data_IF_194729015579
#
_entry.id   IF_194729015579
#
_cell.length_a   1.000
_cell.length_b   1.000
_cell.length_c   1.000
_cell.angle_alpha   90.00
_cell.angle_beta   90.00
_cell.angle_gamma   90.00
#
_symmetry.space_group_name_H-M   'P 1'
#
loop_
_entity.id
_entity.type
_entity.pdbx_description
1 polymer ?
#
# COMPACT_ATOMS: atom_id res chain seq x y z
N UNK A 1 24.34 6.65 29.35
CA UNK A 1 24.05 6.53 27.97
C UNK A 1 22.53 5.93 27.67
N UNK A 2 21.50 6.23 28.07
CA UNK A 2 20.55 6.05 27.34
C UNK A 2 20.19 5.49 26.07
N UNK A 3 20.60 4.23 25.75
CA UNK A 3 20.66 3.04 24.76
C UNK A 3 19.46 3.31 24.20
N UNK A 4 18.97 3.48 22.64
CA UNK A 4 17.68 3.24 21.89
C UNK A 4 17.19 1.83 22.46
N UNK A 5 16.23 1.65 22.83
CA UNK A 5 15.67 0.56 22.87
C UNK A 5 15.21 -0.22 21.37
N UNK A 6 15.15 -1.47 21.48
CA UNK A 6 14.42 -2.51 20.03
C UNK A 6 13.10 -1.80 19.65
N UNK A 7 12.33 -1.71 20.27
CA UNK A 7 10.80 -1.23 20.45
C UNK A 7 10.81 -0.07 19.45
N UNK A 8 12.10 1.17 19.91
CA UNK A 8 11.99 2.14 18.98
C UNK A 8 12.75 2.21 18.35
N UNK A 9 13.75 1.43 17.63
CA UNK A 9 13.96 0.80 16.95
C UNK A 9 13.71 0.51 15.79
N UNK A 10 12.48 -0.65 15.86
CA UNK A 10 11.40 -1.00 14.99
C UNK A 10 10.79 0.28 14.32
N UNK A 11 10.46 1.12 15.11
CA UNK A 11 9.34 2.53 14.78
C UNK A 11 10.32 3.41 13.86
N UNK A 12 11.46 3.54 14.36
CA UNK A 12 12.24 4.43 13.37
C UNK A 12 12.81 3.60 12.42
N UNK A 13 12.92 2.55 12.03
CA UNK A 13 13.28 1.56 11.05
C UNK A 13 12.21 1.72 9.92
N UNK A 14 10.76 2.06 10.40
CA UNK A 14 9.88 2.38 9.62
C UNK A 14 9.73 3.54 8.45
N UNK A 15 10.99 4.42 9.13
CA UNK A 15 11.41 5.96 8.06
C UNK A 15 12.33 5.48 7.20
N UNK A 16 12.74 3.94 7.12
CA UNK A 16 14.02 3.88 6.44
C UNK A 16 13.48 3.86 4.46
N UNK A 17 14.34 4.27 3.76
CA UNK A 17 14.30 4.38 2.25
C UNK A 17 14.32 3.24 1.78
N UNK A 18 15.51 2.30 2.15
CA UNK A 18 16.31 1.20 1.30
C UNK A 18 16.70 0.43 2.42
N UNK A 19 16.62 -1.56 1.72
CA UNK A 19 16.73 -2.72 2.49
C UNK A 19 18.06 -2.40 3.42
N UNK A 20 19.34 -1.52 2.35
CA UNK A 20 20.55 -1.33 2.96
C UNK A 20 20.47 -0.87 4.22
N UNK A 21 19.58 -0.01 4.80
CA UNK A 21 19.27 0.55 6.04
C UNK A 21 19.07 -0.41 7.00
N UNK A 22 18.06 -1.41 6.77
CA UNK A 22 18.22 -2.74 7.34
C UNK A 22 18.85 -3.69 7.64
N UNK A 23 19.79 -4.07 6.42
CA UNK A 23 20.73 -5.06 6.56
C UNK A 23 21.88 -4.40 7.40
N UNK A 24 22.15 -3.15 7.29
CA UNK A 24 23.34 -2.05 8.20
C UNK A 24 22.86 -2.03 9.50
N UNK A 25 21.54 -1.61 10.30
CA UNK A 25 21.13 -1.87 11.07
C UNK A 25 21.22 -3.19 12.28
N UNK A 26 21.06 -4.29 11.72
CA UNK A 26 21.14 -5.53 12.14
C UNK A 26 22.20 -5.91 12.41
N UNK A 27 23.45 -5.44 11.05
CA UNK A 27 24.62 -5.90 11.43
C UNK A 27 26.03 -5.10 12.14
N UNK A 28 25.04 -3.89 12.62
CA UNK A 28 25.69 -2.71 13.63
C UNK A 28 25.86 -3.14 15.22
N UNK A 29 24.57 -4.03 15.50
CA UNK A 29 24.90 -4.68 16.75
C UNK A 29 24.10 -5.74 17.01
N UNK A 30 24.45 -6.89 17.60
CA UNK A 30 23.55 -7.95 17.83
C UNK A 30 22.18 -7.89 18.35
N UNK A 31 22.10 -6.20 19.16
CA UNK A 31 20.88 -5.96 19.95
C UNK A 31 19.94 -6.05 18.72
N UNK A 32 20.16 -5.49 17.68
CA UNK A 32 19.03 -5.27 16.68
C UNK A 32 18.45 -6.24 15.30
N UNK A 33 19.45 -7.18 15.88
CA UNK A 33 19.61 -8.88 15.17
C UNK A 33 18.09 -9.28 15.05
N UNK A 34 17.74 -9.66 13.71
CA UNK A 34 15.84 -10.22 13.48
C UNK A 34 14.96 -8.90 13.82
N UNK A 35 15.41 -7.74 13.45
CA UNK A 35 14.89 -6.45 13.39
C UNK A 35 13.54 -6.50 12.04
N UNK A 36 14.09 -7.04 10.76
CA UNK A 36 13.04 -7.45 9.77
C UNK A 36 12.47 -7.93 10.16
N UNK A 37 12.25 -9.60 10.83
CA UNK A 37 11.55 -10.83 11.10
C UNK A 37 10.34 -9.99 11.76
N UNK A 38 10.77 -8.53 12.66
CA UNK A 38 9.91 -8.72 13.69
C UNK A 38 8.72 -7.90 12.50
N UNK A 39 8.63 -7.28 11.42
CA UNK A 39 7.49 -6.67 10.79
C UNK A 39 6.51 -7.43 10.13
N UNK A 40 5.24 -7.24 9.88
CA UNK A 40 4.22 -7.59 9.54
C UNK A 40 3.60 -7.37 8.58
N UNK A 41 4.15 -6.16 7.73
CA UNK A 41 4.17 -5.49 6.46
C UNK A 41 5.34 -5.12 6.23
N UNK A 42 5.15 -4.71 4.70
CA UNK A 42 6.90 -3.91 4.15
C UNK A 42 6.89 -2.86 4.63
N UNK A 43 7.49 -2.33 4.88
CA UNK A 43 7.72 -0.88 5.32
C UNK A 43 8.32 0.17 4.28
N UNK A 44 8.40 -0.66 3.13
CA UNK A 44 9.78 -0.32 1.69
C UNK A 44 8.98 -0.66 0.97
N UNK A 45 9.49 -0.83 -0.56
CA UNK A 45 8.64 -1.49 -1.76
C UNK A 45 10.08 -2.90 -1.38
N UNK A 46 9.42 -3.97 -2.14
CA UNK A 46 10.16 -5.09 -1.81
C UNK A 46 9.94 -5.87 -3.44
N UNK A 47 10.91 -6.56 -3.35
CA UNK A 47 11.18 -7.18 -4.68
C UNK A 47 11.21 -9.04 -4.67
N UNK A 48 10.98 -9.41 -5.29
CA UNK A 48 11.69 -11.26 -5.36
C UNK A 48 12.83 -11.66 -4.80
N UNK A 49 13.48 -10.92 -4.35
CA UNK A 49 14.72 -11.05 -3.72
C UNK A 49 14.83 -10.43 -2.16
N UNK A 50 14.20 -9.62 -2.10
CA UNK A 50 14.56 -8.81 -0.70
C UNK A 50 12.84 -8.99 -0.12
N UNK A 51 11.99 -10.26 -0.63
CA UNK A 51 11.20 -10.25 0.72
C UNK A 51 11.41 -11.48 1.37
N UNK A 52 13.16 -12.30 1.41
CA UNK A 52 13.11 -13.23 2.03
C UNK A 52 13.88 -12.83 3.18
N UNK A 53 14.32 -11.43 3.30
CA UNK A 53 14.26 -10.97 4.89
C UNK A 53 13.26 -10.39 5.48
N UNK A 54 11.81 -10.60 4.82
CA UNK A 54 10.55 -10.24 5.68
C UNK A 54 9.78 -11.47 6.31
N UNK A 55 10.62 -12.28 6.30
CA UNK A 55 9.64 -14.00 6.88
C UNK A 55 8.09 -13.65 7.30
N UNK A 56 7.70 -13.06 8.09
CA UNK A 56 6.56 -12.54 8.57
C UNK A 56 5.29 -11.52 7.95
N UNK A 57 5.77 -11.22 6.61
CA UNK A 57 4.75 -10.28 5.91
C UNK A 57 4.20 -11.30 5.90
N UNK A 58 2.51 -10.36 6.59
CA UNK A 58 0.97 -10.90 6.20
C UNK A 58 0.31 -9.86 5.41
N UNK A 59 1.07 -8.38 5.51
CA UNK A 59 0.36 -6.96 4.67
C UNK A 59 1.37 -6.87 3.81
N UNK A 60 1.14 -6.53 2.39
CA UNK A 60 1.76 -6.68 1.09
C UNK A 60 1.06 -4.36 1.19
N UNK A 61 2.02 -4.42 1.50
CA UNK A 61 2.13 -2.59 1.26
C UNK A 61 2.21 -2.28 -0.41
N UNK A 62 1.40 -1.73 -1.22
CA UNK A 62 2.08 -1.11 -2.34
C UNK A 62 2.31 0.48 -2.09
N UNK A 63 3.47 0.59 -2.34
CA UNK A 63 3.84 2.42 -2.41
C UNK A 63 3.58 2.87 -3.37
N UNK A 64 4.24 1.95 -4.68
CA UNK A 64 4.08 2.52 -6.28
C UNK A 64 3.41 2.18 -7.35
N UNK A 65 2.94 1.99 -8.75
CA UNK A 65 2.27 1.30 -9.40
C UNK A 65 3.48 0.43 -10.30
N UNK A 66 4.88 0.61 -9.70
CA UNK A 66 5.76 -0.10 -10.57
C UNK A 66 6.18 -1.18 -9.65
N UNK A 67 5.79 -1.29 -8.18
CA UNK A 67 6.26 -2.25 -7.28
C UNK A 67 5.76 -3.61 -7.69
N UNK A 68 6.69 -4.40 -7.26
CA UNK A 68 6.49 -5.99 -7.55
C UNK A 68 5.12 -6.06 -6.55
N UNK A 69 4.49 -6.86 -7.09
CA UNK A 69 2.91 -7.14 -7.00
C UNK A 69 3.03 -8.73 -6.29
N UNK A 70 3.90 -9.35 -6.76
CA UNK A 70 4.12 -10.53 -6.28
C UNK A 70 2.96 -11.51 -7.26
N UNK A 71 2.64 -11.53 -8.00
CA UNK A 71 1.63 -12.20 -8.92
C UNK A 71 0.07 -11.38 -9.15
N UNK A 72 0.40 -9.82 -8.73
CA UNK A 72 -1.23 -9.50 -8.94
C UNK A 72 -0.89 -8.27 -10.14
N UNK A 73 -1.72 -9.10 -11.16
CA UNK A 73 -1.44 -8.16 -12.29
C UNK A 73 -2.19 -6.77 -11.98
N UNK A 74 -1.52 -5.93 -12.12
CA UNK A 74 -2.05 -4.58 -11.77
C UNK A 74 -1.98 -4.09 -13.73
N UNK A 75 -2.99 -3.72 -14.11
CA UNK A 75 -2.99 -3.33 -15.90
C UNK A 75 -3.29 -1.91 -15.57
N UNK A 76 -2.54 -0.75 -15.85
CA UNK A 76 -3.34 0.61 -16.52
C UNK A 76 -3.98 0.27 -17.72
N UNK A 77 -5.17 0.58 -17.59
CA UNK A 77 -6.06 0.59 -18.99
C UNK A 77 -6.07 1.86 -19.94
N UNK A 78 -5.40 2.08 -21.04
CA UNK A 78 -5.25 3.07 -21.77
C UNK A 78 -6.57 4.47 -21.89
N UNK A 79 -7.84 3.62 -21.65
CA UNK A 79 -8.87 4.61 -21.15
C UNK A 79 -9.51 4.62 -19.89
N UNK A 80 -8.76 5.69 -18.89
CA UNK A 80 -9.77 6.03 -17.32
C UNK A 80 -9.79 4.74 -16.44
N UNK A 81 -8.37 4.26 -16.50
CA UNK A 81 -8.25 3.63 -15.13
C UNK A 81 -7.54 2.36 -14.46
N UNK A 82 -7.22 2.43 -13.26
CA UNK A 82 -6.08 1.27 -12.94
C UNK A 82 -7.22 -0.34 -12.60
N UNK A 83 -6.35 -1.09 -13.52
CA UNK A 83 -7.64 -2.63 -13.18
C UNK A 83 -6.71 -3.37 -12.42
N UNK A 84 -7.14 -3.95 -11.34
CA UNK A 84 -6.42 -5.18 -10.52
C UNK A 84 -7.15 -6.48 -10.49
N UNK A 85 -6.18 -7.24 -11.86
CA UNK A 85 -6.28 -8.33 -11.93
C UNK A 85 -5.45 -9.33 -11.36
N UNK A 86 -6.43 -10.43 -10.14
CA UNK A 86 -5.80 -11.13 -9.48
C UNK A 86 -5.44 -12.46 -10.64
N UNK A 87 -5.19 -12.22 -11.50
CA UNK A 87 -4.51 -13.70 -12.11
C UNK A 87 -4.07 -14.41 -10.68
N UNK A 88 -4.24 -15.42 -9.81
CA UNK A 88 -4.21 -16.59 -9.03
C UNK A 88 -2.62 -16.85 -9.42
N UNK A 89 -2.02 -16.28 -8.74
CA UNK A 89 0.10 -16.77 -9.62
C UNK A 89 0.33 -17.48 -8.66
N UNK A 90 1.31 -18.33 -9.54
CA UNK A 90 1.57 -19.54 -8.94
C UNK A 90 2.58 -19.47 -7.45
N UNK A 91 1.99 -20.32 -6.81
CA UNK A 91 2.35 -20.89 -5.51
C UNK A 91 3.09 -20.07 -4.13
N UNK A 92 3.73 -19.27 -4.44
CA UNK A 92 5.15 -19.08 -3.38
C UNK A 92 4.21 -17.62 -2.43
N UNK A 93 3.57 -16.74 -2.74
CA UNK A 93 3.39 -15.17 -1.45
C UNK A 93 2.12 -15.45 -1.13
N UNK A 94 1.54 -15.48 0.11
CA UNK A 94 -0.18 -15.59 0.74
C UNK A 94 -0.32 -14.66 1.68
N UNK A 95 -0.11 -13.11 1.19
CA UNK A 95 -0.96 -12.67 1.93
C UNK A 95 -2.03 -12.58 2.29
N UNK A 96 -2.44 -12.00 3.45
CA UNK A 96 -3.51 -11.52 4.20
C UNK A 96 -4.06 -10.28 3.82
N UNK A 97 -3.72 -9.28 3.40
CA UNK A 97 -4.23 -8.21 3.19
C UNK A 97 -3.32 -7.47 2.18
N UNK A 98 -3.76 -6.54 1.34
CA UNK A 98 -2.85 -5.92 0.63
C UNK A 98 -3.32 -4.36 0.57
N UNK A 99 -2.11 -3.50 0.71
CA UNK A 99 -2.89 -2.10 1.03
C UNK A 99 -2.08 -1.05 0.59
N UNK A 100 -3.06 -0.24 -0.66
CA UNK A 100 -2.38 0.17 -1.72
C UNK A 100 -2.19 2.06 -1.30
N UNK A 101 -0.81 2.40 -1.62
CA UNK A 101 -0.86 3.64 -0.85
C UNK A 101 -0.86 4.45 -2.26
N UNK A 102 -0.21 3.68 -2.95
CA UNK A 102 -0.74 5.34 -4.39
C UNK A 102 -1.95 5.56 -4.95
N UNK A 103 -2.04 6.31 -5.54
CA UNK A 103 -3.58 7.08 -5.84
C UNK A 103 -4.51 6.08 -6.76
N UNK A 104 -5.59 5.80 -6.36
CA UNK A 104 -6.42 4.49 -7.46
C UNK A 104 -7.66 5.63 -7.35
N UNK A 105 -8.27 5.85 -8.64
CA UNK A 105 -9.79 6.08 -8.74
C UNK A 105 -10.42 6.14 -8.31
N UNK A 106 -11.46 6.45 -8.00
CA UNK A 106 -12.93 6.04 -7.07
C UNK A 106 -13.64 5.02 -8.22
N UNK A 107 -13.73 5.18 -9.47
CA UNK A 107 -14.23 3.76 -10.33
C UNK A 107 -13.53 2.75 -10.25
N UNK A 108 -12.40 2.67 -10.29
CA UNK A 108 -11.39 1.33 -9.85
C UNK A 108 -11.68 0.87 -8.33
N UNK A 109 -11.63 2.22 -7.38
CA UNK A 109 -11.95 1.84 -5.80
C UNK A 109 -13.40 0.99 -5.84
N UNK A 110 -14.18 1.51 -6.37
CA UNK A 110 -15.66 0.95 -6.70
C UNK A 110 -15.71 -0.56 -7.18
N UNK A 111 -15.21 -0.80 -8.21
CA UNK A 111 -15.09 -2.14 -8.76
C UNK A 111 -14.37 -3.56 -7.80
N UNK A 112 -13.88 -2.70 -6.93
CA UNK A 112 -13.35 -3.93 -6.47
C UNK A 112 -14.13 -4.45 -5.50
N UNK A 113 -14.46 -5.77 -5.49
CA UNK A 113 -15.13 -6.89 -4.60
C UNK A 113 -14.03 -7.49 -3.62
N UNK A 114 -13.33 -7.29 -3.90
CA UNK A 114 -11.70 -8.61 -2.76
C UNK A 114 -11.87 -7.87 -1.32
N UNK A 115 -12.12 -8.43 -0.54
CA UNK A 115 -12.09 -7.48 0.88
C UNK A 115 -10.85 -7.60 1.61
N UNK A 116 -9.89 -8.27 0.62
CA UNK A 116 -8.39 -8.58 1.17
C UNK A 116 -7.60 -7.21 1.29
N UNK A 117 -8.21 -6.37 0.10
CA UNK A 117 -7.49 -5.25 -0.35
C UNK A 117 -8.15 -3.77 0.17
N UNK A 118 -7.03 -3.13 0.18
CA UNK A 118 -7.47 -1.63 1.01
C UNK A 118 -6.83 -0.59 0.15
N UNK A 119 -7.46 0.47 0.27
CA UNK A 119 -6.90 1.47 -0.66
C UNK A 119 -6.66 2.59 0.79
N UNK A 120 -5.68 3.43 0.41
CA UNK A 120 -5.35 4.41 1.18
C UNK A 120 -5.26 5.75 0.63
N UNK A 121 -5.39 5.59 -0.12
CA UNK A 121 -4.96 7.17 -1.47
C UNK A 121 -6.26 6.72 -2.49
N UNK A 122 -7.47 7.17 -2.17
CA UNK A 122 -9.06 7.52 -2.98
C UNK A 122 -9.10 8.81 -3.02
N UNK A 123 -9.09 9.31 -3.69
CA UNK A 123 -8.94 10.95 -4.20
C UNK A 123 -10.55 11.48 -4.66
N UNK A 124 -11.32 12.49 -4.30
CA UNK A 124 -12.38 12.89 -4.91
C UNK A 124 -11.99 13.68 -5.78
N UNK A 125 -12.36 13.83 -7.32
CA UNK A 125 -12.22 14.74 -8.24
C UNK A 125 -14.01 15.70 -8.68
N UNK A 126 -13.44 16.45 -8.84
CA UNK A 126 -14.55 17.54 -9.61
C UNK A 126 -15.77 16.81 -10.49
N UNK A 127 -15.16 15.75 -11.52
CA UNK A 127 -16.18 14.79 -11.82
C UNK A 127 -16.38 13.58 -11.85
N UNK A 128 -16.07 13.11 -10.17
CA UNK A 128 -17.23 12.11 -9.53
C UNK A 128 -18.14 12.49 -9.10
N UNK A 129 -18.31 13.73 -9.29
CA UNK A 129 -19.89 14.35 -8.69
C UNK A 129 -20.86 13.80 -9.12
N UNK A 130 -21.73 12.80 -9.22
CA UNK A 130 -22.32 11.85 -9.75
C UNK A 130 -23.88 11.41 -8.56
N UNK A 131 -25.08 11.20 -9.28
CA UNK A 131 -26.38 10.93 -8.09
C UNK A 131 -26.05 9.96 -7.36
N UNK A 132 -24.88 9.39 -7.41
CA UNK A 132 -24.15 8.48 -6.31
C UNK A 132 -23.18 8.67 -5.25
N UNK A 133 -22.89 9.82 -5.18
CA UNK A 133 -21.93 10.88 -4.60
C UNK A 133 -21.65 10.15 -2.50
N UNK A 134 -23.17 9.76 -2.49
CA UNK A 134 -22.62 9.00 -0.86
C UNK A 134 -22.00 7.89 -0.80
N UNK A 135 -22.24 6.85 -1.80
CA UNK A 135 -22.07 5.55 -1.83
C UNK A 135 -20.54 5.91 -2.45
N UNK A 136 -19.97 6.74 -2.83
CA UNK A 136 -18.56 7.19 -3.11
C UNK A 136 -17.99 7.60 -1.97
N UNK A 137 -18.75 8.80 -1.21
CA UNK A 137 -17.84 9.26 0.18
C UNK A 137 -17.65 8.27 1.18
N UNK A 138 -17.92 6.52 0.87
CA UNK A 138 -17.78 5.36 1.87
C UNK A 138 -15.94 5.08 1.29
N UNK A 139 -15.65 5.15 0.70
CA UNK A 139 -14.57 4.39 0.14
C UNK A 139 -13.33 5.63 -0.46
N UNK A 140 -14.27 6.92 -0.55
CA UNK A 140 -13.06 8.36 -0.62
C UNK A 140 -11.98 8.57 0.77
N UNK A 141 -10.71 8.88 -0.13
CA UNK A 141 -9.90 8.84 1.43
C UNK A 141 -9.16 10.33 1.28
N UNK A 142 -9.01 10.81 0.38
CA UNK A 142 -8.81 12.18 -0.16
C UNK A 142 -9.63 13.10 -1.22
N UNK A 143 -9.22 14.43 -0.76
CA UNK A 143 -10.24 15.07 -1.04
C UNK A 143 -9.19 16.04 -2.59
N UNK A 144 -9.03 16.25 -3.66
CA UNK A 144 -8.83 17.55 -4.89
C UNK A 144 -9.10 18.33 -4.52
N UNK A 145 -7.99 19.23 -4.93
CA UNK A 145 -8.60 21.16 -4.85
C UNK A 145 -9.76 20.58 -5.99
N UNK A 146 -10.69 21.65 -5.23
CA UNK A 146 -12.06 22.05 -6.54
C UNK A 146 -12.58 21.39 -6.89
N UNK A 147 -12.71 19.73 -5.75
CA UNK A 147 -13.14 18.64 -5.51
C UNK A 147 -14.68 18.47 -6.05
N UNK A 148 -15.49 19.90 -5.54
CA UNK A 148 -16.84 20.28 -5.43
C UNK A 148 -17.23 20.85 -6.66
N UNK A 149 -16.46 21.23 -7.47
CA UNK A 149 -16.77 22.87 -8.51
C UNK A 149 -17.30 21.70 -9.62
N UNK A 150 -18.02 21.04 -9.62
CA UNK A 150 -19.32 20.14 -10.63
C UNK A 150 -20.36 19.61 -10.21
N UNK A 151 -20.00 19.03 -8.51
CA UNK A 151 -21.35 19.13 -8.19
C UNK A 151 -22.37 19.77 -8.05
N UNK A 152 -23.50 19.83 -8.72
CA UNK A 152 -25.08 20.34 -9.01
C UNK A 152 -25.34 20.26 -7.02
N UNK A 153 -25.47 21.17 -6.57
CA UNK A 153 -26.07 21.64 -5.57
C UNK A 153 -26.01 20.15 -4.50
N UNK A 154 -25.20 19.84 -3.34
CA UNK A 154 -25.54 18.87 -2.41
C UNK A 154 -26.28 19.89 -2.11
N UNK A 155 -27.77 19.51 -1.92
CA UNK A 155 -28.73 20.05 -1.58
C UNK A 155 -29.72 19.19 -0.34
#
# INVERSE_FOLDING_TARGET
MNRLNVTYMIIISEYFQDIQDFVNLELVSKKYQDNMEKFNYNPIPLTKKTIAYFPNIETLNLWSTEDESFGISITQTSNKGLSFLFKNSTKHYKFQKIVVWFEVDVKTASKNTNPKIQYKNVPFRSYDCTKNTEKIAAIVTSLYENCYSNCEKIR
#
